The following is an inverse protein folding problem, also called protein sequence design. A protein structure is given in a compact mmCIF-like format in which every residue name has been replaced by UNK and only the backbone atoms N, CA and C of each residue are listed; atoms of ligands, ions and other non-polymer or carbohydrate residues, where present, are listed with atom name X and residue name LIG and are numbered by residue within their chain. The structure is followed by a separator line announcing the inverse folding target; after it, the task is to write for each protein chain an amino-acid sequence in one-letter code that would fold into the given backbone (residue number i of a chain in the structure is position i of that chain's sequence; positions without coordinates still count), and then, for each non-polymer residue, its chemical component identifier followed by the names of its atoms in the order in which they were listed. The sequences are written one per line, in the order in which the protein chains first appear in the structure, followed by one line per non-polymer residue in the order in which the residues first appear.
data_IF_051839297226
#
_entry.id   IF_051839297226
#
_cell.length_a   1.000
_cell.length_b   1.000
_cell.length_c   1.000
_cell.angle_alpha   90.00
_cell.angle_beta   90.00
_cell.angle_gamma   90.00
#
_symmetry.space_group_name_H-M   'P 1'
#
loop_
_entity.id
_entity.type
_entity.pdbx_description
1 polymer ?
#
# COMPACT_ATOMS: atom_id res chain seq x y z
N UNK A 1 -41.38 9.53 -3.80
CA UNK A 1 -40.11 10.79 -3.71
C UNK A 1 -39.86 9.70 -2.68
N UNK A 2 -38.59 8.56 -3.05
CA UNK A 2 -38.15 7.88 -2.38
C UNK A 2 -36.69 8.96 -2.05
N UNK A 3 -36.64 9.43 -1.07
CA UNK A 3 -35.23 9.99 -0.24
C UNK A 3 -33.90 9.34 -0.62
N UNK A 4 -33.01 9.47 -1.42
CA UNK A 4 -31.55 8.57 -1.57
C UNK A 4 -30.77 9.50 0.02
N UNK A 5 -30.97 8.82 0.93
CA UNK A 5 -30.17 9.10 2.12
C UNK A 5 -29.01 8.89 1.17
N UNK A 6 -28.31 9.98 1.50
CA UNK A 6 -26.61 10.25 1.29
C UNK A 6 -25.74 9.88 2.35
N UNK A 7 -25.50 8.53 1.71
CA UNK A 7 -24.50 8.01 2.60
C UNK A 7 -23.59 8.94 2.93
N UNK A 8 -22.86 8.87 4.57
CA UNK A 8 -21.78 9.24 4.69
C UNK A 8 -21.08 8.56 4.28
N UNK A 9 -19.49 9.40 3.26
CA UNK A 9 -18.55 8.69 2.30
C UNK A 9 -17.72 7.31 3.83
N UNK A 10 -17.34 6.40 3.21
CA UNK A 10 -16.56 5.80 3.84
C UNK A 10 -15.06 6.47 4.60
N UNK A 11 -15.16 5.65 5.99
CA UNK A 11 -14.32 6.59 7.09
C UNK A 11 -13.22 6.40 6.65
N UNK A 12 -12.53 5.68 5.75
CA UNK A 12 -11.16 5.74 4.50
C UNK A 12 -10.86 6.94 4.24
N UNK A 13 -11.85 7.11 3.24
CA UNK A 13 -12.19 8.21 2.25
C UNK A 13 -12.19 9.34 3.51
N UNK A 14 -12.70 9.90 4.24
CA UNK A 14 -13.02 10.45 5.03
C UNK A 14 -11.61 10.89 5.91
N UNK A 15 -10.83 9.62 6.26
CA UNK A 15 -9.88 10.24 7.35
C UNK A 15 -8.44 11.12 6.24
N UNK A 16 -8.43 10.27 4.85
CA UNK A 16 -7.85 10.99 3.83
C UNK A 16 -8.30 12.41 3.17
N UNK A 17 -9.49 12.67 3.35
CA UNK A 17 -10.22 13.97 3.24
C UNK A 17 -10.42 14.45 4.43
N UNK A 18 -9.52 14.44 5.77
CA UNK A 18 -9.61 15.30 6.78
C UNK A 18 -11.05 15.62 7.48
N UNK A 19 -12.30 14.47 6.92
CA UNK A 19 -13.42 14.87 7.40
C UNK A 19 -13.83 13.72 8.37
N UNK A 20 -13.07 12.65 8.96
CA UNK A 20 -13.29 11.76 10.13
C UNK A 20 -12.71 12.21 11.41
N UNK A 21 -14.24 13.39 11.65
CA UNK A 21 -14.24 14.53 12.57
C UNK A 21 -14.66 13.36 14.01
N UNK A 22 -15.40 12.28 13.72
CA UNK A 22 -15.75 11.80 15.02
C UNK A 22 -16.25 10.45 14.79
N UNK A 23 -15.47 9.21 15.87
CA UNK A 23 -15.23 8.12 16.02
C UNK A 23 -14.25 6.97 15.76
N UNK A 24 -13.72 6.07 16.12
CA UNK A 24 -12.16 6.02 15.53
C UNK A 24 -12.01 5.78 14.08
N UNK A 25 -10.67 5.65 14.21
CA UNK A 25 -10.38 5.75 12.90
C UNK A 25 -10.27 4.51 11.98
N UNK A 26 -9.86 4.58 10.72
CA UNK A 26 -10.19 3.56 9.74
C UNK A 26 -8.99 2.38 9.86
N UNK A 27 -9.13 1.15 9.84
CA UNK A 27 -8.21 0.20 9.76
C UNK A 27 -8.20 -0.69 8.63
N UNK A 28 -7.06 -1.11 7.58
CA UNK A 28 -6.71 -1.93 6.80
C UNK A 28 -5.47 -2.36 6.96
N UNK A 29 -4.95 -3.54 5.89
CA UNK A 29 -3.85 -3.69 6.98
C UNK A 29 -2.93 -4.32 5.49
N UNK A 30 -1.79 -4.00 5.69
CA UNK A 30 -0.48 -3.97 4.61
C UNK A 30 -0.72 -5.94 4.72
N UNK A 31 -0.63 -6.36 3.30
CA UNK A 31 -0.70 -7.77 2.75
C UNK A 31 -1.91 -8.57 3.76
N UNK A 32 -3.26 -7.80 3.67
CA UNK A 32 -4.14 -8.21 4.45
C UNK A 32 -4.91 -9.74 3.09
N UNK A 33 -4.56 -9.65 2.11
CA UNK A 33 -4.66 -11.08 1.43
C UNK A 33 -3.20 -11.66 1.30
N UNK A 34 -3.16 -12.88 1.83
CA UNK A 34 -2.17 -13.52 2.22
C UNK A 34 -2.00 -14.60 2.77
N UNK A 35 -0.65 -15.49 3.04
CA UNK A 35 -0.41 -16.89 3.54
C UNK A 35 -1.13 -17.21 4.73
N UNK A 36 -1.55 -15.79 5.54
CA UNK A 36 -2.06 -16.09 7.08
C UNK A 36 -3.26 -17.20 7.16
N UNK A 37 -3.88 -16.72 5.60
CA UNK A 37 -4.98 -17.05 5.55
C UNK A 37 -5.43 -18.46 5.42
N UNK A 38 -6.05 -19.15 5.69
CA UNK A 38 -6.49 -20.88 5.29
C UNK A 38 -6.77 -20.68 3.50
N UNK A 39 -7.68 -20.10 3.25
CA UNK A 39 -8.57 -19.53 2.00
C UNK A 39 -7.77 -19.06 1.08
N UNK A 40 -7.01 -18.52 1.50
CA UNK A 40 -5.86 -17.93 0.02
C UNK A 40 -4.85 -19.08 0.10
N UNK A 41 -4.03 -19.92 0.94
CA UNK A 41 -3.74 -21.28 1.12
C UNK A 41 -4.59 -22.31 0.26
N UNK A 42 -5.69 -22.53 0.52
CA UNK A 42 -6.22 -23.44 -0.58
C UNK A 42 -6.68 -23.19 -1.90
N UNK A 43 -6.56 -21.84 -2.13
CA UNK A 43 -6.07 -21.13 -3.51
C UNK A 43 -4.83 -21.27 -4.11
N UNK A 44 -3.78 -21.24 -3.63
CA UNK A 44 -2.51 -20.96 -3.41
C UNK A 44 -1.57 -22.55 -3.80
N UNK A 45 -2.67 -23.75 -3.30
CA UNK A 45 -2.43 -25.34 -3.50
C UNK A 45 -2.82 -25.38 -4.76
N UNK A 46 -3.88 -24.95 -5.65
CA UNK A 46 -4.17 -24.87 -6.93
C UNK A 46 -3.49 -24.33 -7.90
N UNK A 47 -3.56 -23.12 -8.10
CA UNK A 47 -2.57 -22.50 -8.79
C UNK A 47 -1.56 -21.85 -8.13
N UNK A 48 -0.68 -21.30 -9.39
CA UNK A 48 0.57 -20.82 -8.98
C UNK A 48 0.47 -19.69 -9.11
N UNK A 49 1.47 -18.52 -8.30
CA UNK A 49 0.96 -17.30 -7.35
C UNK A 49 0.67 -16.47 -9.70
N UNK A 50 1.87 -17.11 -10.01
CA UNK A 50 1.71 -16.44 -11.41
C UNK A 50 0.32 -16.19 -12.27
N UNK A 51 -0.66 -17.45 -12.16
CA UNK A 51 -1.94 -17.23 -12.17
C UNK A 51 -2.78 -16.67 -12.00
N UNK A 52 -2.69 -17.04 -10.15
CA UNK A 52 -2.86 -16.15 -9.44
C UNK A 52 -3.43 -14.60 -9.68
N UNK A 53 -1.82 -13.92 -10.06
CA UNK A 53 -2.07 -12.71 -10.29
C UNK A 53 -2.71 -12.00 -11.45
N UNK A 54 -2.57 -12.78 -12.93
CA UNK A 54 -3.01 -13.23 -13.99
C UNK A 54 -4.91 -13.19 -14.48
N UNK A 55 -5.52 -14.15 -13.43
CA UNK A 55 -6.97 -14.60 -13.72
C UNK A 55 -7.72 -13.40 -12.66
N UNK A 56 -8.83 -12.71 -13.45
CA UNK A 56 -9.67 -11.79 -12.62
C UNK A 56 -10.28 -12.38 -11.53
N UNK A 57 -11.04 -13.34 -11.63
CA UNK A 57 -11.39 -14.46 -10.71
C UNK A 57 -10.59 -14.35 -9.76
N UNK A 58 -9.38 -14.92 -9.66
CA UNK A 58 -8.62 -15.24 -8.47
C UNK A 58 -8.60 -13.55 -7.77
N UNK A 59 -8.28 -13.00 -8.45
CA UNK A 59 -7.44 -11.24 -8.44
C UNK A 59 -9.25 -10.42 -7.42
N UNK A 60 -10.05 -11.16 -7.54
CA UNK A 60 -11.48 -10.66 -6.88
C UNK A 60 -11.73 -11.22 -6.18
N UNK A 61 -11.66 -12.94 -5.95
CA UNK A 61 -11.67 -13.49 -4.46
C UNK A 61 -10.87 -13.35 -3.76
N UNK A 62 -9.58 -13.20 -3.99
CA UNK A 62 -8.59 -13.10 -2.72
C UNK A 62 -8.51 -12.20 -2.07
N UNK A 63 -8.58 -10.42 -3.18
CA UNK A 63 -9.21 -9.35 -2.50
C UNK A 63 -10.24 -9.16 -1.69
N UNK A 64 -11.23 -10.29 -1.52
CA UNK A 64 -12.61 -9.87 -0.87
C UNK A 64 -12.35 -10.85 0.56
N UNK A 65 -11.31 -12.15 0.73
CA UNK A 65 -11.21 -12.53 1.65
C UNK A 65 -10.93 -11.82 3.13
N UNK A 66 -10.14 -10.65 2.88
CA UNK A 66 -9.80 -9.97 4.16
C UNK A 66 -10.92 -9.31 4.71
N UNK A 67 -11.90 -8.98 3.49
CA UNK A 67 -13.23 -8.08 4.19
C UNK A 67 -14.36 -9.13 4.79
N UNK A 68 -14.43 -10.21 4.03
CA UNK A 68 -15.44 -11.15 4.62
C UNK A 68 -15.05 -12.21 6.38
N UNK A 69 -13.43 -12.38 6.46
CA UNK A 69 -12.71 -13.19 7.16
C UNK A 69 -12.61 -11.57 8.69
N UNK A 70 -11.62 -10.56 8.37
CA UNK A 70 -10.95 -9.92 9.39
C UNK A 70 -12.18 -8.70 9.43
N UNK A 71 -13.06 -8.11 8.17
CA UNK A 71 -13.71 -7.22 8.27
C UNK A 71 -13.16 -5.62 8.21
N UNK A 72 -11.93 -5.78 7.56
CA UNK A 72 -11.35 -4.58 7.03
C UNK A 72 -12.22 -3.19 6.76
N UNK A 73 -11.59 -1.88 7.12
CA UNK A 73 -12.44 -0.84 6.21
C UNK A 73 -12.25 -0.34 4.95
N UNK A 74 -11.27 -1.21 4.07
CA UNK A 74 -10.82 -0.78 3.11
C UNK A 74 -10.47 -2.12 2.50
N UNK A 75 -10.52 -2.14 1.00
CA UNK A 75 -9.84 -3.80 0.43
C UNK A 75 -8.81 -3.22 -0.25
N UNK A 76 -7.85 -3.81 -0.41
CA UNK A 76 -6.77 -3.58 -1.60
C UNK A 76 -6.54 -4.51 -2.52
N UNK A 77 -6.25 -4.09 -3.58
CA UNK A 77 -6.25 -4.83 -4.72
C UNK A 77 -5.11 -6.44 -4.31
N UNK A 78 -5.39 -7.87 -4.90
CA UNK A 78 -4.49 -8.62 -5.17
C UNK A 78 -3.27 -8.15 -6.14
N UNK A 79 -2.70 -7.66 -5.95
CA UNK A 79 -2.00 -7.78 -7.35
C UNK A 79 -0.87 -7.45 -6.73
N UNK A 80 0.75 -7.60 -7.55
CA UNK A 80 1.94 -7.47 -7.47
C UNK A 80 2.63 -6.06 -7.96
N UNK A 81 3.78 -5.81 -6.81
CA UNK A 81 4.61 -4.20 -7.16
C UNK A 81 5.25 -4.31 -8.58
N UNK A 82 5.79 -5.69 -8.94
CA UNK A 82 6.57 -5.77 -10.44
C UNK A 82 5.27 -6.49 -11.85
N UNK A 83 4.55 -5.43 -11.80
CA UNK A 83 3.73 -6.19 -13.32
C UNK A 83 4.44 -4.36 -13.98
N UNK A 84 4.62 -3.86 -12.96
CA UNK A 84 5.54 -2.99 -13.93
C UNK A 84 6.69 -3.38 -14.82
N UNK A 85 8.01 -4.46 -14.30
CA UNK A 85 8.48 -5.08 -15.15
C UNK A 85 7.69 -5.39 -16.84
N UNK A 86 7.09 -6.62 -15.65
CA UNK A 86 5.68 -7.12 -16.78
C UNK A 86 5.50 -6.07 -17.83
N UNK A 87 5.12 -5.55 -17.94
CA UNK A 87 4.38 -4.13 -18.58
C UNK A 87 5.76 -3.80 -19.90
N UNK A 88 6.67 -3.70 -18.80
CA UNK A 88 7.91 -3.18 -19.78
C UNK A 88 8.70 -4.34 -20.49
N UNK A 89 8.31 -5.24 -20.82
CA UNK A 89 8.22 -6.47 -21.06
C UNK A 89 9.63 -7.30 -21.32
N UNK A 90 9.38 -7.31 -19.35
CA UNK A 90 10.03 -8.30 -18.59
C UNK A 90 9.61 -9.30 -17.88
N UNK A 91 10.10 -10.73 -18.02
CA UNK A 91 9.60 -11.84 -17.34
C UNK A 91 9.61 -11.44 -16.20
N UNK A 92 8.76 -11.97 -15.09
CA UNK A 92 8.39 -11.63 -13.61
C UNK A 92 8.19 -13.79 -13.20
N UNK A 93 8.80 -14.21 -12.57
CA UNK A 93 8.63 -15.30 -11.63
C UNK A 93 8.59 -15.41 -10.20
N UNK A 94 7.97 -16.47 -9.60
CA UNK A 94 8.00 -16.42 -8.24
C UNK A 94 8.40 -17.51 -7.64
N UNK A 95 9.87 -17.97 -7.90
CA UNK A 95 9.84 -19.61 -7.56
C UNK A 95 10.23 -19.66 -5.98
N UNK A 96 9.47 -18.94 -4.67
CA UNK A 96 8.90 -19.46 -3.95
C UNK A 96 10.02 -19.61 -2.59
N UNK A 97 11.55 -19.54 -3.00
CA UNK A 97 12.30 -19.36 -1.78
C UNK A 97 13.51 -17.89 -2.85
N UNK A 98 13.50 -17.19 -2.33
CA UNK A 98 14.43 -15.99 -2.50
C UNK A 98 13.78 -14.81 -3.33
N UNK A 99 12.59 -14.47 -2.88
CA UNK A 99 11.63 -13.63 -3.55
C UNK A 99 11.77 -13.56 -4.82
N UNK A 100 10.54 -12.80 -5.69
CA UNK A 100 10.51 -12.94 -6.66
C UNK A 100 11.35 -12.42 -7.64
N UNK A 101 11.44 -13.00 -9.28
CA UNK A 101 13.05 -12.50 -9.99
C UNK A 101 12.45 -11.66 -11.45
N UNK A 102 13.29 -11.25 -11.78
CA UNK A 102 12.92 -9.89 -12.89
C UNK A 102 13.90 -10.76 -13.81
N UNK A 103 13.84 -10.62 -14.99
CA UNK A 103 14.86 -11.58 -16.39
C UNK A 103 13.82 -10.87 -17.94
N UNK A 104 15.06 -10.63 -18.66
CA UNK A 104 16.64 -10.52 -18.00
C UNK A 104 17.10 -9.64 -16.90
N UNK A 105 17.87 -9.21 -16.19
CA UNK A 105 17.87 -8.46 -15.47
C UNK A 105 19.18 -6.88 -16.16
N UNK A 106 18.28 -5.69 -15.59
CA UNK A 106 18.79 -4.50 -16.10
C UNK A 106 20.66 -4.06 -15.63
N UNK A 107 21.47 -4.31 -16.38
CA UNK A 107 22.96 -4.50 -15.71
C UNK A 107 23.37 -2.92 -15.54
N UNK A 108 23.07 -2.32 -16.73
CA UNK A 108 23.86 -1.40 -17.23
C UNK A 108 23.08 -0.74 -18.09
N UNK A 109 23.29 0.05 -19.03
CA UNK A 109 23.25 1.24 -19.63
C UNK A 109 22.26 0.52 -21.66
N UNK A 110 23.70 -0.10 -21.60
CA UNK A 110 23.16 -1.20 -22.75
C UNK A 110 22.29 -1.67 -22.31
N UNK A 111 21.82 -2.55 -21.64
CA UNK A 111 20.65 -2.98 -20.99
C UNK A 111 19.23 -2.78 -21.50
N UNK A 112 19.21 -1.38 -21.32
CA UNK A 112 18.08 -0.23 -21.73
C UNK A 112 17.37 -0.90 -23.07
N UNK A 113 18.20 -1.57 -23.75
CA UNK A 113 17.10 -2.18 -25.33
C UNK A 113 16.90 -3.35 -25.10
N UNK A 114 16.75 -3.60 -23.66
CA UNK A 114 16.19 -5.17 -23.53
C UNK A 114 14.54 -4.76 -22.88
N UNK A 115 14.09 -3.24 -22.47
CA UNK A 115 13.01 -2.87 -22.24
C UNK A 115 12.65 -2.61 -23.49
N UNK A 116 10.68 -3.03 -23.77
CA UNK A 116 10.10 -2.91 -24.49
C UNK A 116 8.98 -2.74 -23.99
N UNK A 117 8.54 -1.83 -23.57
CA UNK A 117 7.43 -1.16 -22.90
C UNK A 117 5.74 -1.55 -23.84
N UNK A 118 5.08 -1.99 -23.44
CA UNK A 118 3.71 -2.55 -23.57
C UNK A 118 2.34 -1.63 -23.39
N UNK A 119 2.05 -1.28 -23.76
CA UNK A 119 0.57 -0.82 -23.57
C UNK A 119 -0.13 -1.68 -22.37
N UNK A 120 -0.11 -0.39 -21.05
CA UNK A 120 -0.55 -1.57 -20.31
C UNK A 120 -2.30 -1.85 -19.83
N UNK A 121 -3.18 -1.20 -20.67
CA UNK A 121 -4.40 -2.07 -21.14
C UNK A 121 -3.86 -3.13 -21.52
N UNK A 122 -3.28 -3.26 -22.35
CA UNK A 122 -3.30 -4.58 -23.41
C UNK A 122 -1.88 -5.68 -22.16
N UNK A 123 -1.01 -5.52 -21.49
CA UNK A 123 -0.04 -5.94 -20.58
C UNK A 123 -0.74 -6.34 -19.74
N UNK A 124 -1.49 -5.38 -19.15
CA UNK A 124 -1.96 -5.55 -17.76
C UNK A 124 -3.87 -5.73 -17.63
N UNK A 125 -4.44 -6.20 -18.36
CA UNK A 125 -6.18 -5.91 -18.55
C UNK A 125 -6.48 -6.93 -17.59
N UNK A 126 -5.78 -8.09 -17.24
CA UNK A 126 -6.48 -8.56 -16.17
C UNK A 126 -6.39 -8.27 -14.66
N UNK A 127 -5.75 -7.16 -14.75
CA UNK A 127 -6.27 -6.13 -13.47
C UNK A 127 -7.01 -5.45 -13.76
N UNK A 128 -7.03 -4.83 -14.96
CA UNK A 128 -8.46 -3.96 -14.91
C UNK A 128 -9.49 -4.76 -14.53
N UNK A 129 -9.97 -5.67 -15.34
CA UNK A 129 -11.06 -6.58 -15.20
C UNK A 129 -10.85 -7.30 -13.56
N UNK A 130 -10.10 -7.77 -12.81
CA UNK A 130 -10.28 -7.66 -11.45
C UNK A 130 -10.83 -6.62 -10.56
N UNK A 131 -10.82 -5.29 -10.90
CA UNK A 131 -10.55 -4.16 -10.42
C UNK A 131 -12.64 -3.84 -10.92
N UNK A 132 -13.03 -4.24 -12.15
CA UNK A 132 -14.70 -4.12 -12.04
C UNK A 132 -15.34 -5.46 -11.69
N UNK A 133 -14.92 -6.05 -11.45
CA UNK A 133 -15.51 -7.03 -10.90
C UNK A 133 -15.49 -6.92 -8.96
N UNK A 134 -14.74 -6.45 -8.52
CA UNK A 134 -14.74 -5.88 -7.22
C UNK A 134 -15.70 -4.96 -6.92
N UNK A 135 -15.70 -3.86 -8.25
CA UNK A 135 -16.36 -2.94 -8.00
C UNK A 135 -17.91 -3.04 -7.92
N UNK A 136 -18.21 -3.85 -8.83
CA UNK A 136 -19.68 -4.57 -9.06
C UNK A 136 -20.13 -5.40 -7.42
N UNK A 137 -19.64 -5.67 -6.77
CA UNK A 137 -19.69 -5.90 -5.13
C UNK A 137 -18.90 -5.60 -3.93
N UNK A 138 -18.02 -5.12 -3.51
CA UNK A 138 -17.65 -4.76 -2.68
C UNK A 138 -18.05 -3.25 -2.01
N UNK A 139 -18.69 -2.67 -1.20
CA UNK A 139 -19.30 -1.57 -0.68
C UNK A 139 -17.96 -1.02 0.00
N UNK A 140 -16.90 -1.58 0.52
CA UNK A 140 -15.71 -0.25 0.68
C UNK A 140 -14.62 0.25 -0.03
N UNK A 141 -14.29 1.22 -0.12
CA UNK A 141 -13.10 1.66 -0.59
C UNK A 141 -11.96 0.48 -1.17
N UNK A 142 -11.67 0.41 -2.64
CA UNK A 142 -10.67 -0.17 -2.85
C UNK A 142 -9.54 0.57 -3.03
N UNK A 143 -8.70 0.06 -2.63
CA UNK A 143 -6.76 0.70 -2.91
C UNK A 143 -6.47 -0.14 -4.11
N UNK A 144 -5.73 1.19 -5.08
CA UNK A 144 -5.10 0.41 -6.48
C UNK A 144 -3.61 0.85 -5.43
N UNK A 145 -2.60 0.19 -6.78
CA UNK A 145 -0.96 0.33 -6.16
C UNK A 145 -0.26 0.26 -6.91
N UNK A 146 1.18 0.30 -6.96
CA UNK A 146 2.50 0.38 -7.69
C UNK A 146 3.32 0.13 -6.48
N UNK A 147 4.58 -0.70 -7.29
CA UNK A 147 5.90 -0.06 -6.50
C UNK A 147 6.14 1.28 -6.97
N UNK A 148 6.80 1.52 -5.85
CA UNK A 148 7.73 3.01 -5.98
C UNK A 148 9.17 2.96 -7.32
N UNK A 149 9.08 4.20 -7.67
CA UNK A 149 10.48 3.83 -8.87
C UNK A 149 11.64 3.18 -8.53
N UNK A 150 12.42 3.80 -7.51
CA UNK A 150 13.43 2.69 -6.98
C UNK A 150 13.60 1.28 -6.63
N UNK A 151 12.04 1.03 -5.84
CA UNK A 151 11.75 -0.24 -5.28
C UNK A 151 11.90 -1.05 -6.73
N UNK A 152 11.28 -0.78 -7.59
CA UNK A 152 11.00 -1.49 -8.91
C UNK A 152 12.37 -1.87 -9.65
N UNK A 153 13.06 -0.60 -9.94
CA UNK A 153 14.32 -0.82 -10.46
C UNK A 153 15.62 -1.25 -9.53
N UNK A 154 15.38 -1.35 -8.57
CA UNK A 154 15.76 -2.19 -7.15
C UNK A 154 15.39 -4.29 -7.72
N UNK A 155 14.49 -4.15 -7.93
CA UNK A 155 14.01 -5.74 -8.74
C UNK A 155 14.33 -5.68 -10.00
N UNK A 156 14.90 -4.67 -10.59
CA UNK A 156 15.43 -5.33 -12.08
C UNK A 156 16.61 -5.20 -12.58
N UNK A 157 17.20 -4.76 -11.27
CA UNK A 157 19.02 -4.45 -11.37
C UNK A 157 19.37 -5.99 -10.98
N UNK A 158 18.89 -6.04 -10.07
CA UNK A 158 19.27 -7.13 -8.48
C UNK A 158 20.36 -5.70 -7.59
N UNK A 159 21.23 -6.66 -6.58
CA UNK A 159 21.75 -5.91 -5.62
C UNK A 159 22.95 -4.85 -5.84
N UNK A 160 23.18 -4.63 -7.15
CA UNK A 160 23.84 -3.69 -7.80
C UNK A 160 23.12 -2.27 -7.81
N UNK A 161 22.34 -1.95 -7.53
CA UNK A 161 21.39 -0.71 -8.03
C UNK A 161 22.31 0.54 -6.97
N UNK A 162 22.80 0.41 -6.22
CA UNK A 162 23.83 1.74 -5.68
C UNK A 162 24.95 1.99 -6.55
N UNK A 163 25.28 0.87 -6.70
CA UNK A 163 26.94 1.06 -7.86
C UNK A 163 26.28 1.54 -8.97
N UNK A 164 25.02 1.02 -9.44
CA UNK A 164 24.85 2.03 -11.03
C UNK A 164 24.34 3.40 -10.99
N UNK A 165 23.77 3.52 -9.80
CA UNK A 165 23.40 4.83 -9.57
C UNK A 165 24.97 6.02 -9.54
N UNK A 166 26.45 5.60 -9.21
CA UNK A 166 27.15 6.48 -9.43
C UNK A 166 28.17 6.14 -10.24
N UNK A 167 27.58 4.55 -10.77
CA UNK A 167 29.15 4.39 -12.22
C UNK A 167 28.60 4.86 -13.44
N UNK A 168 26.75 5.06 -13.53
CA UNK A 168 26.30 5.38 -15.08
C UNK A 168 24.93 6.25 -14.36
N UNK A 169 25.07 7.15 -13.93
CA UNK A 169 23.58 7.63 -13.42
C UNK A 169 22.83 8.45 -14.35
N UNK A 170 23.48 8.60 -16.20
CA UNK A 170 22.29 8.95 -16.72
C UNK A 170 21.65 7.80 -17.20
N UNK A 171 22.24 6.72 -17.19
CA UNK A 171 21.53 5.20 -17.98
C UNK A 171 20.48 5.60 -16.40
N UNK A 172 20.58 5.27 -15.41
CA UNK A 172 20.23 5.11 -14.05
C UNK A 172 18.54 5.89 -14.10
N UNK A 173 18.69 7.14 -14.58
CA UNK A 173 17.38 8.13 -14.49
C UNK A 173 17.19 7.96 -15.70
N UNK A 174 17.44 7.56 -17.05
CA UNK A 174 16.57 6.93 -17.90
C UNK A 174 15.67 5.93 -17.67
N UNK A 175 16.11 5.09 -16.83
CA UNK A 175 15.48 3.53 -16.46
C UNK A 175 14.54 4.12 -15.03
N UNK A 176 14.86 5.23 -14.43
CA UNK A 176 13.98 5.47 -13.54
C UNK A 176 12.62 6.13 -14.09
N UNK A 177 13.10 7.27 -15.12
CA UNK A 177 11.77 7.80 -15.93
C UNK A 177 10.80 6.73 -16.51
N UNK A 178 11.61 5.67 -17.21
CA UNK A 178 10.95 4.65 -17.87
C UNK A 178 9.79 4.40 -16.68
N UNK A 179 10.11 3.47 -15.94
CA UNK A 179 9.70 3.28 -15.19
C UNK A 179 8.57 3.83 -14.16
N UNK A 180 8.59 5.05 -13.95
CA UNK A 180 7.70 6.22 -13.69
C UNK A 180 6.50 6.63 -14.54
N UNK A 181 7.22 6.45 -15.96
CA UNK A 181 5.84 6.54 -16.98
C UNK A 181 5.15 5.23 -17.00
N UNK A 182 5.22 4.52 -16.85
CA UNK A 182 4.64 2.79 -17.30
C UNK A 182 3.92 2.80 -15.65
N UNK A 183 4.60 3.04 -14.66
CA UNK A 183 3.84 3.53 -13.76
C UNK A 183 2.50 4.26 -13.52
N UNK A 184 2.84 5.66 -13.96
CA UNK A 184 1.61 6.18 -13.94
C UNK A 184 0.80 5.87 -15.03
N UNK A 185 0.71 5.37 -16.34
CA UNK A 185 -0.26 4.47 -16.78
C UNK A 185 -0.83 3.50 -16.24
N UNK A 186 0.11 2.75 -15.23
CA UNK A 186 -0.91 1.79 -14.75
C UNK A 186 -1.70 2.64 -13.53
N UNK A 187 -1.35 2.87 -13.32
CA UNK A 187 -2.06 3.94 -11.87
C UNK A 187 -3.17 4.14 -12.51
N UNK A 188 -3.17 5.22 -13.43
CA UNK A 188 -4.23 5.94 -14.28
C UNK A 188 -5.22 4.44 -14.48
N UNK A 189 -4.66 3.54 -15.24
CA UNK A 189 -5.95 2.43 -15.77
C UNK A 189 -6.49 1.87 -14.48
N UNK A 190 -5.82 1.87 -13.55
CA UNK A 190 -6.55 1.60 -12.14
C UNK A 190 -7.64 2.27 -11.35
N UNK A 191 -6.99 3.42 -11.67
CA UNK A 191 -7.93 4.59 -11.56
C UNK A 191 -9.33 4.74 -12.39
N UNK A 192 -9.13 4.96 -13.69
CA UNK A 192 -10.51 4.58 -14.29
C UNK A 192 -11.06 3.39 -14.18
N UNK A 193 -10.76 2.32 -13.73
CA UNK A 193 -11.36 0.59 -13.94
C UNK A 193 -12.17 1.37 -12.02
N UNK A 194 -11.77 1.93 -11.32
CA UNK A 194 -12.65 2.26 -10.49
C UNK A 194 -12.26 2.44 -9.27
N UNK A 195 -10.94 2.12 -8.75
CA UNK A 195 -10.19 2.17 -7.42
C UNK A 195 -9.95 3.78 -6.88
N UNK A 196 -10.23 3.78 -5.53
CA UNK A 196 -10.84 4.95 -4.74
C UNK A 196 -9.59 5.83 -4.27
N UNK A 197 -8.21 4.98 -3.84
CA UNK A 197 -7.37 5.59 -3.37
C UNK A 197 -6.14 4.50 -3.82
N UNK A 198 -4.62 5.07 -3.92
CA UNK A 198 -3.49 4.26 -4.70
C UNK A 198 -2.74 4.71 -3.46
N UNK A 199 -1.98 3.28 -3.76
CA UNK A 199 -0.67 3.59 -2.56
C UNK A 199 0.72 3.03 -2.87
N UNK A 200 1.81 3.96 -2.83
CA UNK A 200 3.12 3.86 -3.84
C UNK A 200 3.60 3.29 -2.51
N UNK A 201 4.41 1.48 -2.97
CA UNK A 201 5.54 0.78 -1.85
C UNK A 201 6.55 1.18 -2.23
N UNK A 202 7.41 2.13 -2.01
CA UNK A 202 8.98 2.13 -2.43
C UNK A 202 9.94 1.26 -1.00
N UNK A 203 9.26 0.05 -0.73
CA UNK A 203 9.82 -0.46 -0.38
C UNK A 203 11.44 -0.78 0.40
N UNK A 204 12.07 -0.28 -1.03
CA UNK A 204 13.72 -0.15 -0.72
C UNK A 204 14.26 1.24 -0.87
N UNK A 205 13.53 1.67 -0.82
CA UNK A 205 14.07 3.43 -0.56
C UNK A 205 14.78 3.66 0.38
N UNK A 206 14.49 2.66 1.60
CA UNK A 206 15.61 2.34 2.64
C UNK A 206 16.85 2.29 2.53
N UNK A 207 17.58 1.91 1.64
CA UNK A 207 19.12 1.79 0.93
C UNK A 207 19.17 2.69 0.40
N UNK A 208 18.77 4.10 0.61
CA UNK A 208 19.23 5.22 0.06
C UNK A 208 19.18 6.24 1.39
N UNK A 209 20.48 6.95 1.22
CA UNK A 209 20.84 7.97 2.19
C UNK A 209 19.84 9.20 2.28
N UNK A 210 18.99 10.22 2.66
CA UNK A 210 18.71 11.09 2.56
C UNK A 210 19.20 12.15 1.42
N UNK A 211 20.32 12.30 0.75
CA UNK A 211 20.86 12.91 -0.47
C UNK A 211 20.56 12.07 -2.04
N UNK A 212 20.61 10.68 -1.79
CA UNK A 212 20.71 9.64 -2.89
C UNK A 212 18.91 9.84 -2.80
N UNK A 213 17.76 9.66 -1.97
CA UNK A 213 16.84 9.76 -1.80
C UNK A 213 15.95 10.84 -2.49
N UNK A 214 16.51 11.81 -2.10
CA UNK A 214 16.82 13.64 -2.91
C UNK A 214 16.50 13.48 -4.16
N UNK A 215 17.46 12.96 -4.90
CA UNK A 215 18.13 12.75 -6.07
C UNK A 215 17.66 11.40 -7.16
N UNK A 216 17.36 10.10 -6.58
CA UNK A 216 17.21 9.42 -7.46
C UNK A 216 15.84 8.53 -7.05
N UNK A 217 14.99 8.97 -5.88
CA UNK A 217 13.25 8.29 -5.60
C UNK A 217 12.67 9.78 -5.89
N UNK A 218 12.76 10.73 -4.68
CA UNK A 218 11.71 11.63 -4.55
C UNK A 218 11.66 12.77 -6.00
N UNK A 219 12.29 12.56 -6.97
CA UNK A 219 11.36 13.37 -8.26
C UNK A 219 10.81 12.76 -8.87
N UNK A 220 10.79 11.16 -8.94
CA UNK A 220 10.14 10.33 -9.52
C UNK A 220 8.52 9.98 -8.40
N UNK A 221 8.58 9.72 -7.67
CA UNK A 221 7.84 10.02 -6.72
C UNK A 221 6.79 11.21 -6.66
N UNK A 222 7.37 12.46 -6.81
CA UNK A 222 6.59 13.61 -7.14
C UNK A 222 5.93 13.40 -8.46
N UNK A 223 6.21 13.07 -9.51
CA UNK A 223 5.48 13.13 -10.57
C UNK A 223 4.42 11.74 -10.50
N UNK A 224 4.53 10.88 -9.76
CA UNK A 224 3.23 9.95 -9.53
C UNK A 224 2.12 10.40 -8.58
N UNK A 225 2.58 11.31 -7.92
CA UNK A 225 1.30 11.87 -7.15
C UNK A 225 1.10 13.00 -7.56
N UNK A 226 2.03 14.01 -8.66
CA UNK A 226 1.00 14.75 -9.35
C UNK A 226 0.05 14.62 -10.46
N UNK A 227 0.33 13.12 -10.64
CA UNK A 227 -0.28 12.58 -12.21
C UNK A 227 -1.56 12.11 -12.10
N UNK A 228 -1.81 11.93 -10.29
CA UNK A 228 -2.92 10.95 -10.28
C UNK A 228 -4.01 11.64 -9.42
N UNK A 229 -5.30 11.53 -9.66
CA UNK A 229 -6.81 12.40 -9.23
C UNK A 229 -7.20 12.30 -8.14
N UNK A 230 -6.97 10.82 -7.75
CA UNK A 230 -7.02 9.81 -6.90
C UNK A 230 -6.24 9.88 -5.51
N UNK A 231 -7.06 10.21 -4.19
CA UNK A 231 -5.79 10.08 -3.10
C UNK A 231 -4.69 9.33 -3.05
N UNK A 232 -3.67 9.68 -2.90
CA UNK A 232 -2.16 8.95 -2.89
C UNK A 232 -1.34 8.68 -1.65
N UNK A 233 -1.37 7.59 -1.53
CA UNK A 233 -0.35 7.37 -0.01
C UNK A 233 0.88 6.90 -0.20
N UNK A 234 1.61 7.21 0.28
CA UNK A 234 3.29 7.57 -0.04
C UNK A 234 3.48 5.94 1.53
N UNK A 235 4.41 5.23 0.76
CA UNK A 235 5.64 4.27 1.90
C UNK A 235 6.55 3.87 1.73
N UNK A 236 7.19 4.37 2.45
CA UNK A 236 9.04 3.53 2.37
C UNK A 236 9.07 2.78 4.04
N UNK A 237 10.38 1.51 3.64
CA UNK A 237 10.86 1.20 4.98
C UNK A 237 11.70 2.37 5.25
N UNK A 238 11.82 2.34 6.66
CA UNK A 238 12.81 3.44 7.27
C UNK A 238 12.11 5.05 7.16
N UNK A 239 10.45 5.28 6.83
CA UNK A 239 9.83 6.47 6.31
C UNK A 239 9.90 7.09 7.26
N UNK A 240 10.44 7.05 8.71
CA UNK A 240 11.06 8.37 9.43
C UNK A 240 12.38 8.80 9.53
N UNK A 241 12.86 8.64 8.72
CA UNK A 241 14.05 9.09 8.30
C UNK A 241 13.41 10.52 6.98
N UNK A 242 12.88 9.85 6.44
CA UNK A 242 12.64 10.69 4.92
C UNK A 242 11.08 11.55 5.39
N UNK A 243 10.29 11.64 6.41
CA UNK A 243 9.24 12.25 7.18
C UNK A 243 9.82 14.07 6.27
N UNK A 244 10.10 14.73 6.03
CA UNK A 244 10.67 16.04 5.28
C UNK A 244 10.44 15.88 3.98
N UNK A 245 11.01 14.89 3.39
CA UNK A 245 11.22 14.47 1.81
C UNK A 245 9.76 14.16 1.55
N UNK A 246 9.00 13.23 1.98
CA UNK A 246 7.18 12.70 1.70
C UNK A 246 6.67 14.17 1.79
N UNK A 247 6.67 14.75 2.97
CA UNK A 247 6.16 15.87 3.28
C UNK A 247 6.11 16.79 2.14
N UNK A 248 7.20 17.21 1.49
CA UNK A 248 7.55 17.93 0.58
C UNK A 248 6.79 17.74 -1.10
N UNK A 249 6.50 15.97 -0.66
CA UNK A 249 5.69 15.69 -2.25
C UNK A 249 4.22 15.95 -2.10
N UNK A 250 3.70 16.15 -1.13
CA UNK A 250 2.27 16.86 -0.90
C UNK A 250 1.51 15.37 -1.34
N UNK A 251 1.67 14.44 -0.73
CA UNK A 251 0.72 13.35 -0.90
C UNK A 251 -0.38 13.29 0.12
N UNK A 252 -2.05 12.57 -0.15
CA UNK A 252 -2.53 12.77 0.50
C UNK A 252 -2.38 12.16 2.11
N UNK A 253 -1.64 11.02 2.20
CA UNK A 253 -1.15 10.11 3.49
C UNK A 253 -0.02 9.94 3.22
N UNK A 254 1.05 9.50 4.56
CA UNK A 254 1.94 8.76 4.68
C UNK A 254 1.84 7.57 5.30
N UNK A 255 2.33 6.44 5.05
CA UNK A 255 2.41 5.68 5.58
C UNK A 255 4.05 5.20 6.22
N UNK A 256 3.78 5.09 7.47
CA UNK A 256 4.95 5.01 8.04
C UNK A 256 5.41 3.49 8.99
N UNK A 257 6.63 3.30 8.46
CA UNK A 257 6.81 1.60 9.48
C UNK A 257 6.81 1.94 11.09
N UNK A 258 7.17 0.68 11.81
CA UNK A 258 7.07 0.97 13.30
C UNK A 258 8.61 1.62 13.78
N UNK A 259 9.19 1.99 13.10
CA UNK A 259 10.88 2.06 13.88
C UNK A 259 10.86 3.67 14.80
N UNK A 260 9.47 3.95 14.80
CA UNK A 260 9.61 5.12 15.52
C UNK A 260 7.94 5.82 15.37
N UNK A 261 7.69 6.06 16.62
CA UNK A 261 6.40 6.50 17.91
C UNK A 261 5.61 7.36 16.36
N UNK A 262 4.31 6.73 16.37
CA UNK A 262 3.61 7.44 15.09
C UNK A 262 3.23 8.83 15.64
N UNK A 263 2.92 8.98 17.21
CA UNK A 263 2.45 10.40 17.62
C UNK A 263 3.64 11.63 17.14
N UNK A 264 4.44 10.79 17.24
CA UNK A 264 5.98 11.97 17.40
C UNK A 264 6.66 12.25 15.82
N UNK A 265 6.21 11.34 14.94
CA UNK A 265 6.01 11.40 13.63
C UNK A 265 4.69 12.41 13.31
N UNK A 266 3.96 12.63 13.64
CA UNK A 266 2.62 13.22 13.63
C UNK A 266 2.90 14.61 14.05
N UNK A 267 3.33 15.13 14.63
CA UNK A 267 4.18 16.51 14.98
C UNK A 267 5.04 16.78 13.80
N UNK A 268 5.39 15.93 13.54
CA UNK A 268 6.34 16.58 12.16
C UNK A 268 5.87 17.18 10.40
N UNK A 269 4.57 16.47 10.55
CA UNK A 269 3.72 16.02 9.39
C UNK A 269 2.59 16.96 9.11
N UNK A 270 2.28 18.07 8.45
CA UNK A 270 1.11 19.19 8.50
C UNK A 270 -0.29 17.97 8.94
N UNK A 271 -1.37 19.19 9.21
CA UNK A 271 -2.38 18.81 9.27
C UNK A 271 -3.02 18.48 8.25
N UNK A 272 -2.41 18.95 7.25
CA UNK A 272 -2.79 18.62 5.59
C UNK A 272 -2.93 17.25 5.14
N UNK A 273 -2.03 16.53 5.65
CA UNK A 273 -1.65 14.97 4.99
C UNK A 273 -2.09 13.95 6.43
N UNK A 274 -2.85 13.25 5.69
CA UNK A 274 -2.77 12.17 6.88
C UNK A 274 -1.43 11.09 6.75
N UNK A 275 -1.73 10.14 8.25
CA UNK A 275 -0.79 9.46 8.43
C UNK A 275 -1.47 8.12 8.58
N UNK A 276 -0.35 7.35 8.29
CA UNK A 276 -1.15 5.82 8.07
C UNK A 276 0.21 5.16 8.96
N UNK A 277 -0.11 3.84 9.62
CA UNK A 277 0.67 3.11 10.67
C UNK A 277 -0.08 2.55 12.20
N UNK A 278 1.05 2.29 12.58
CA UNK A 278 2.63 1.63 12.55
C UNK A 278 2.58 0.75 13.29
N UNK A 279 1.71 -0.14 14.02
CA UNK A 279 1.86 -1.29 14.39
C UNK A 279 2.93 -2.04 14.31
N UNK A 280 4.04 -2.59 15.22
CA UNK A 280 5.02 -3.59 14.51
C UNK A 280 4.16 -4.92 14.03
N UNK A 281 4.57 -5.30 12.98
CA UNK A 281 3.58 -6.69 12.64
C UNK A 281 4.11 -7.82 13.29
N UNK A 282 5.35 -7.81 13.75
CA UNK A 282 5.72 -8.70 14.87
C UNK A 282 4.95 -9.24 16.13
N UNK A 283 4.25 -7.79 16.50
CA UNK A 283 3.42 -8.03 18.03
C UNK A 283 2.07 -9.15 17.49
N UNK A 284 2.06 -9.34 16.15
CA UNK A 284 0.61 -10.09 16.27
C UNK A 284 1.44 -11.77 16.48
N UNK A 285 2.82 -12.08 16.78
CA UNK A 285 3.22 -13.24 17.11
C UNK A 285 2.79 -13.44 18.98
N UNK A 286 2.34 -12.47 19.47
CA UNK A 286 2.23 -12.01 21.27
C UNK A 286 0.40 -12.43 20.84
N UNK A 287 0.34 -13.01 22.43
CA UNK A 287 -1.32 -13.59 23.26
C UNK A 287 -2.15 -12.39 22.60
N UNK A 288 -3.14 -12.67 21.99
CA UNK A 288 -4.32 -11.79 21.87
C UNK A 288 -4.58 -10.20 22.89
N UNK A 289 -4.33 -10.95 23.99
CA UNK A 289 -4.36 -9.50 24.85
C UNK A 289 -3.09 -8.59 24.46
N UNK A 290 -2.04 -9.16 24.53
CA UNK A 290 -0.82 -8.32 24.40
C UNK A 290 -1.07 -7.55 22.54
N UNK A 291 -1.32 -8.04 22.16
CA UNK A 291 -1.74 -7.51 20.84
C UNK A 291 -3.02 -6.47 20.99
N UNK A 292 -4.22 -6.44 21.74
CA UNK A 292 -4.89 -5.62 22.14
C UNK A 292 -4.36 -4.18 22.81
N UNK A 293 -3.22 -4.93 23.65
CA UNK A 293 -2.47 -3.23 24.88
C UNK A 293 -1.71 -2.87 23.97
N UNK A 294 -0.96 -3.37 22.85
CA UNK A 294 -0.25 -2.54 22.33
C UNK A 294 -0.97 -1.77 21.10
N UNK A 295 -1.74 -2.15 20.20
CA UNK A 295 -2.98 -1.77 19.32
C UNK A 295 -3.38 -0.56 20.10
N UNK A 296 -4.33 -0.74 21.55
CA UNK A 296 -5.10 0.40 22.41
C UNK A 296 -3.64 1.50 22.62
N UNK A 297 -2.64 1.52 23.53
CA UNK A 297 -1.98 2.43 23.13
C UNK A 297 -1.40 3.66 21.97
N UNK A 298 -0.88 2.75 20.73
CA UNK A 298 -1.55 3.10 19.40
C UNK A 298 -2.36 4.32 19.13
N UNK A 299 -3.87 3.27 19.34
CA UNK A 299 -5.16 4.24 19.47
C UNK A 299 -4.98 5.43 20.45
N UNK A 300 -4.50 5.46 21.62
CA UNK A 300 -4.45 5.80 22.84
C UNK A 300 -3.28 7.73 22.25
N UNK A 301 -2.80 7.34 21.77
CA UNK A 301 -1.57 8.13 21.47
C UNK A 301 -1.84 8.96 20.43
N UNK A 302 -2.70 8.43 19.37
CA UNK A 302 -3.30 8.97 18.33
C UNK A 302 -4.86 9.62 18.53
N UNK A 303 -5.34 9.49 19.76
CA UNK A 303 -6.79 9.91 19.95
C UNK A 303 -7.04 11.33 19.55
N UNK A 304 -8.03 11.56 18.90
CA UNK A 304 -8.45 12.70 18.16
C UNK A 304 -8.27 13.09 16.55
N UNK A 305 -6.96 12.69 16.20
CA UNK A 305 -6.76 13.20 14.85
C UNK A 305 -7.38 11.99 13.57
N UNK A 306 -8.43 13.15 13.16
CA UNK A 306 -9.61 13.49 11.93
C UNK A 306 -8.29 12.42 10.31
N UNK A 307 -6.97 12.56 11.22
CA UNK A 307 -6.24 11.64 9.61
C UNK A 307 -5.59 10.53 9.87
N UNK A 308 -5.84 9.83 11.23
CA UNK A 308 -5.35 8.81 11.32
C UNK A 308 -5.69 7.79 10.72
N UNK A 309 -5.49 6.34 10.03
CA UNK A 309 -5.21 5.68 9.49
C UNK A 309 -4.72 3.88 10.06
N UNK A 310 -4.91 3.55 10.73
CA UNK A 310 -4.87 2.25 11.49
C UNK A 310 -4.19 1.43 10.14
N UNK A 311 -3.12 0.84 10.47
CA UNK A 311 -2.12 -0.32 9.89
C UNK A 311 -1.61 -0.25 10.36
N UNK A 312 -0.50 -1.64 9.89
CA UNK A 312 0.88 -2.23 10.64
C UNK A 312 2.26 -1.81 9.95
N UNK A 313 3.05 -1.20 10.61
CA UNK A 313 3.99 -0.57 10.11
C UNK A 313 4.55 -1.58 8.58
N UNK A 314 4.52 -2.58 8.38
CA UNK A 314 4.83 -3.74 7.05
C UNK A 314 3.49 -4.29 6.95
N UNK A 315 3.89 -5.19 5.98
CA UNK A 315 2.67 -6.02 5.91
C UNK A 315 2.69 -7.34 6.76
N UNK A 316 1.21 -7.91 6.64
CA UNK A 316 1.60 -9.41 7.82
C UNK A 316 2.01 -10.11 7.76
N UNK A 317 2.64 -11.05 8.63
CA UNK A 317 3.82 -12.43 8.20
C UNK A 317 3.02 -13.52 8.03
N UNK A 318 3.26 -14.62 7.29
CA UNK A 318 2.96 -15.82 6.79
C UNK A 318 2.26 -16.75 7.51
N UNK A 319 2.87 -16.64 8.81
CA UNK A 319 3.02 -17.72 9.45
C UNK A 319 2.04 -17.09 11.01
N UNK A 320 1.63 -15.69 10.90
CA UNK A 320 0.36 -15.33 11.88
C UNK A 320 -0.97 -15.91 11.78
N UNK A 321 -1.12 -16.28 13.56
CA UNK A 321 -2.87 -17.09 13.38
C UNK A 321 -3.72 -15.69 12.86
N UNK A 322 -4.97 -16.17 11.93
CA UNK A 322 -5.84 -15.70 11.48
C UNK A 322 -6.45 -14.62 13.01
N UNK A 323 -6.56 -15.48 13.64
CA UNK A 323 -7.34 -14.83 15.26
C UNK A 323 -6.68 -13.96 15.65
N UNK A 324 -5.43 -13.46 15.65
CA UNK A 324 -4.12 -12.44 16.13
C UNK A 324 -4.70 -10.87 15.31
N UNK A 325 -4.54 -11.36 14.10
CA UNK A 325 -4.91 -10.78 13.24
C UNK A 325 -6.49 -10.08 13.38
N UNK A 326 -7.50 -10.68 13.76
CA UNK A 326 -8.46 -10.36 14.43
C UNK A 326 -8.69 -9.64 15.56
N UNK A 327 -7.70 -10.07 16.31
CA UNK A 327 -7.35 -9.23 17.69
C UNK A 327 -7.10 -7.93 17.37
N UNK A 328 -6.38 -7.76 16.40
CA UNK A 328 -5.96 -6.31 15.98
C UNK A 328 -7.16 -5.42 15.75
N UNK A 329 -7.61 -6.31 14.64
CA UNK A 329 -8.65 -5.39 13.57
C UNK A 329 -10.02 -4.82 14.79
N UNK A 330 -10.34 -5.83 15.00
CA UNK A 330 -11.47 -5.86 16.73
C UNK A 330 -11.11 -5.13 17.55
N UNK A 331 -9.95 -4.93 18.12
CA UNK A 331 -9.63 -3.88 19.12
C UNK A 331 -9.70 -1.96 18.42
N UNK A 332 -9.39 -2.12 16.91
CA UNK A 332 -9.83 -0.76 16.44
C UNK A 332 -10.55 -0.71 16.18
N UNK A 333 -11.81 -1.55 15.63
CA UNK A 333 -13.49 -1.60 15.37
C UNK A 333 -13.98 -1.29 16.81
N UNK A 334 -13.74 -1.85 17.63
CA UNK A 334 -14.30 -1.51 19.23
C UNK A 334 -13.66 -0.28 20.15
N UNK A 335 -13.00 0.78 19.06
CA UNK A 335 -12.38 1.59 20.17
C UNK A 335 -12.78 2.69 20.19
N UNK A 336 -13.43 3.40 21.44
CA UNK A 336 -13.96 4.61 21.78
C UNK A 336 -13.13 5.94 22.16
N UNK A 337 -12.87 6.80 21.22
CA UNK A 337 -12.20 7.84 21.14
C UNK A 337 -12.64 8.83 22.85
N UNK A 338 -11.55 9.21 23.12
CA UNK A 338 -11.98 9.98 24.43
C UNK A 338 -12.85 11.48 23.37
N UNK A 339 -13.94 11.76 24.49
CA UNK A 339 -15.20 12.76 23.54
C UNK A 339 -16.17 12.69 23.09
N UNK A 340 -16.20 11.42 22.88
CA UNK A 340 -17.52 10.88 22.41
C UNK A 340 -18.60 10.53 23.15
N UNK A 341 -18.79 11.07 24.98
CA UNK A 341 -19.70 10.96 26.06
C UNK A 341 -20.42 11.99 25.10
N UNK A 342 -21.04 12.20 24.16
CA UNK A 342 -22.56 13.09 24.34
C UNK A 342 -23.57 12.37 25.92
N UNK A 343 -22.94 13.58 26.47
CA UNK A 343 -24.11 13.07 28.12
C UNK A 343 -25.24 12.56 27.66
N UNK A 344 -25.90 11.49 28.02
CA UNK A 344 -27.34 10.91 28.61
C UNK A 344 -27.63 12.00 29.80
N UNK A 345 -28.07 12.99 29.23
CA UNK A 345 -28.38 14.00 30.16
C UNK A 345 -29.82 13.19 30.44
N UNK A 346 -29.94 12.52 31.50
CA UNK A 346 -31.05 11.94 32.18
C UNK A 346 -31.87 13.37 33.11
N UNK A 347 -32.76 13.46 31.68
CA UNK A 347 -34.15 14.22 32.66
C UNK A 347 -35.18 13.51 33.13
#
# INVERSE_FOLDING_TARGET
MISSAVSSPPRFLNALACKNAAGRPPVWIMRQAGRYLPEYQAIRQKYPLEEMFRNPELIFEITKQPLDIIGVDAAILFADILHIPLALGLDVSFPGKGGPVVFPKIEGGDDLLKIQPKPVEEALSFVKEGIHLLKEEIEVPLIGFCGGPFTVMTYMTGKNVKKWLYSDPESAFALLQTITDQSIAYLKMQVEAGVDAIQIFDSWANLLSRTEFCRFAQPFLKQIVEAIDVPVILFSRASSHFVSEFVALRPDAISFDWTYPLHEIRKRVPGTIAVQGNLDPEILYAPPAVIQQETEKILRSMDGDPRYIVNLGHGVLPDIPVDHVRAFVDTVKNFSPRGTNLGVVQK
#
